data_IF_400358794529
#
_entry.id   IF_400358794529
#
_cell.length_a   1.000
_cell.length_b   1.000
_cell.length_c   1.000
_cell.angle_alpha   90.00
_cell.angle_beta   90.00
_cell.angle_gamma   90.00
#
_symmetry.space_group_name_H-M   'P 1'
#
loop_
_entity.id
_entity.type
_entity.pdbx_description
1 polymer ?
#
# COMPACT_ATOMS: atom_id res chain seq x y z
N UNK A 1 -28.40 46.62 3.77
CA UNK A 1 -27.08 47.06 3.33
C UNK A 1 -26.39 46.05 4.11
N UNK A 2 -25.39 46.03 3.26
CA UNK A 2 -24.34 45.08 3.93
C UNK A 2 -23.14 46.17 4.70
N UNK A 3 -22.50 45.42 5.87
CA UNK A 3 -21.33 46.14 6.48
C UNK A 3 -20.19 46.50 5.90
N UNK A 4 -19.68 45.17 4.62
CA UNK A 4 -18.80 44.93 4.02
C UNK A 4 -18.80 44.46 2.85
N UNK A 5 -17.92 44.89 1.70
CA UNK A 5 -18.30 44.83 0.70
C UNK A 5 -17.42 43.84 -0.41
N UNK A 6 -16.31 43.33 0.54
CA UNK A 6 -14.69 43.01 0.02
C UNK A 6 -15.08 41.36 -0.44
N UNK A 7 -16.16 41.09 -0.01
CA UNK A 7 -15.74 39.59 -0.74
C UNK A 7 -17.02 39.34 -2.06
N UNK A 8 -17.84 40.75 -2.04
CA UNK A 8 -18.72 40.99 -3.69
C UNK A 8 -17.52 41.64 -4.44
N UNK A 9 -16.57 42.40 -3.76
CA UNK A 9 -15.67 43.15 -4.74
C UNK A 9 -14.54 41.77 -5.36
N UNK A 10 -14.43 41.49 -4.60
CA UNK A 10 -13.41 40.17 -4.85
C UNK A 10 -13.78 39.18 -6.21
N UNK A 11 -14.94 39.00 -5.71
CA UNK A 11 -16.21 38.01 -6.74
C UNK A 11 -16.33 39.15 -8.13
N UNK A 12 -16.31 40.43 -8.22
CA UNK A 12 -16.87 41.14 -9.25
C UNK A 12 -18.27 41.36 -9.08
N UNK A 13 -19.28 41.05 -7.90
CA UNK A 13 -20.87 40.68 -7.95
C UNK A 13 -21.22 41.77 -7.12
N UNK A 14 -22.75 42.00 -7.24
CA UNK A 14 -23.45 43.03 -6.94
C UNK A 14 -23.69 42.25 -5.25
N UNK A 15 -23.89 43.59 -4.27
CA UNK A 15 -24.34 42.52 -2.60
C UNK A 15 -25.60 41.76 -2.73
N UNK A 16 -26.63 42.11 -3.95
CA UNK A 16 -27.93 41.68 -3.98
C UNK A 16 -27.16 40.44 -5.02
N UNK A 17 -26.49 40.10 -5.58
CA UNK A 17 -26.11 38.35 -6.27
C UNK A 17 -27.21 37.94 -6.25
N UNK A 18 -27.83 36.75 -6.65
CA UNK A 18 -28.04 35.52 -6.58
C UNK A 18 -27.16 34.33 -6.58
N UNK A 19 -27.25 33.58 -6.44
CA UNK A 19 -26.69 32.13 -5.61
C UNK A 19 -26.16 31.78 -7.13
N UNK A 20 -26.81 32.10 -7.98
CA UNK A 20 -26.73 31.56 -9.94
C UNK A 20 -25.15 32.32 -10.44
N UNK A 21 -25.64 33.69 -10.11
CA UNK A 21 -24.46 34.90 -10.64
C UNK A 21 -22.82 34.65 -9.62
N UNK A 22 -23.15 34.38 -8.56
CA UNK A 22 -22.04 33.78 -7.87
C UNK A 22 -21.54 32.70 -8.03
N UNK A 23 -21.92 31.69 -8.29
CA UNK A 23 -21.68 30.73 -9.04
C UNK A 23 -20.59 30.66 -10.38
N UNK A 24 -21.38 31.41 -11.39
CA UNK A 24 -20.53 32.24 -12.48
C UNK A 24 -19.62 32.82 -12.41
N UNK A 25 -19.30 33.69 -11.39
CA UNK A 25 -18.42 35.04 -11.69
C UNK A 25 -17.66 33.98 -10.46
N UNK A 26 -17.33 33.26 -9.50
CA UNK A 26 -16.37 32.07 -9.34
C UNK A 26 -15.81 31.42 -10.29
N UNK A 27 -16.54 31.01 -10.75
CA UNK A 27 -16.05 29.80 -12.04
C UNK A 27 -15.59 30.69 -13.22
N UNK A 28 -15.87 31.88 -13.63
CA UNK A 28 -14.71 32.73 -14.18
C UNK A 28 -13.36 33.02 -13.13
N UNK A 29 -13.74 33.34 -12.80
CA UNK A 29 -12.36 33.84 -12.16
C UNK A 29 -11.59 32.65 -11.76
N UNK A 30 -12.29 31.55 -11.01
CA UNK A 30 -11.10 30.54 -10.67
C UNK A 30 -10.57 29.95 -12.48
N UNK A 31 -11.05 29.82 -13.28
CA UNK A 31 -10.52 29.39 -14.64
C UNK A 31 -9.50 30.58 -14.87
N UNK A 32 -9.91 31.71 -14.64
CA UNK A 32 -9.04 33.07 -14.80
C UNK A 32 -7.53 32.77 -14.37
N UNK A 33 -7.05 32.84 -12.49
CA UNK A 33 -6.45 32.57 -11.44
C UNK A 33 -5.88 31.19 -11.43
N UNK A 34 -6.27 30.00 -12.64
CA UNK A 34 -5.98 28.58 -12.21
C UNK A 34 -4.53 28.33 -12.19
N UNK A 35 -4.20 27.72 -11.17
CA UNK A 35 -2.30 27.33 -11.45
C UNK A 35 -2.31 27.15 -12.78
N UNK A 36 -2.33 25.78 -13.23
CA UNK A 36 -2.22 25.39 -14.51
C UNK A 36 -2.26 26.34 -15.89
N UNK A 37 -2.97 27.78 -15.75
CA UNK A 37 -2.86 28.57 -16.68
C UNK A 37 -1.87 29.78 -16.64
N UNK A 38 -1.47 29.63 -15.07
CA UNK A 38 -0.81 30.77 -14.96
C UNK A 38 0.45 30.30 -13.79
N UNK A 39 1.14 29.17 -14.27
CA UNK A 39 2.63 28.25 -13.44
C UNK A 39 3.24 29.65 -13.54
N UNK A 40 3.79 29.33 -11.55
CA UNK A 40 5.13 30.13 -11.00
C UNK A 40 4.62 31.70 -11.11
N UNK A 41 2.83 32.00 -11.39
CA UNK A 41 3.02 33.48 -10.96
C UNK A 41 2.18 33.97 -9.11
N UNK A 42 3.26 34.00 -8.63
CA UNK A 42 2.77 34.08 -7.01
C UNK A 42 1.05 35.31 -6.50
N UNK A 43 1.15 36.01 -7.51
CA UNK A 43 -0.17 37.04 -7.61
C UNK A 43 -1.20 36.28 -8.19
N UNK A 44 -1.38 35.39 -9.06
CA UNK A 44 -2.34 34.72 -9.34
C UNK A 44 -2.48 33.47 -8.39
N UNK A 45 -1.52 32.89 -8.01
CA UNK A 45 -2.46 32.21 -6.28
C UNK A 45 -3.14 32.64 -5.52
N UNK A 46 -2.19 33.79 -5.10
CA UNK A 46 -2.82 34.69 -3.55
C UNK A 46 -4.52 35.36 -4.58
N UNK A 47 -4.74 35.85 -5.43
CA UNK A 47 -5.98 36.09 -5.97
C UNK A 47 -6.67 34.73 -5.95
N UNK A 48 -6.46 33.79 -6.39
CA UNK A 48 -7.07 32.46 -6.35
C UNK A 48 -7.51 32.08 -4.86
N UNK A 49 -6.81 32.14 -3.69
CA UNK A 49 -6.99 32.10 -2.81
C UNK A 49 -7.76 32.39 -2.19
N UNK A 50 -7.74 34.24 -2.60
CA UNK A 50 -8.71 35.00 -2.02
C UNK A 50 -10.32 34.85 -2.59
N UNK A 51 -10.27 34.30 -4.04
CA UNK A 51 -11.67 33.91 -4.42
C UNK A 51 -12.42 33.13 -4.25
N UNK A 52 -11.12 31.86 -3.80
CA UNK A 52 -12.25 30.85 -3.27
C UNK A 52 -12.68 31.31 -1.87
N UNK A 53 -11.79 31.43 -0.95
CA UNK A 53 -12.41 32.36 0.33
C UNK A 53 -13.87 33.00 0.26
N UNK A 54 -13.87 34.30 -0.99
CA UNK A 54 -15.25 35.06 -0.77
C UNK A 54 -16.13 34.10 -1.05
N UNK A 55 -16.10 32.87 -2.29
CA UNK A 55 -17.17 31.85 -2.78
C UNK A 55 -17.37 31.32 -1.60
N UNK A 56 -16.45 30.84 -0.87
CA UNK A 56 -16.68 29.43 0.55
C UNK A 56 -17.74 30.81 1.40
N UNK A 57 -17.64 31.76 1.79
CA UNK A 57 -18.61 32.47 2.49
C UNK A 57 -19.94 33.04 1.50
N UNK A 58 -19.96 33.47 0.80
CA UNK A 58 -20.75 33.86 0.13
C UNK A 58 -21.86 32.76 -0.39
N UNK A 59 -21.66 31.96 -0.84
CA UNK A 59 -22.01 30.53 -1.37
C UNK A 59 -23.05 29.68 -0.04
N UNK A 60 -22.55 30.16 0.79
CA UNK A 60 -23.32 29.58 1.78
C UNK A 60 -24.27 30.93 2.58
N UNK A 61 -25.87 30.12 2.45
CA UNK A 61 -26.51 31.42 3.17
C UNK A 61 -26.72 31.92 4.32
N UNK A 62 -26.10 31.05 5.27
CA UNK A 62 -25.88 31.79 6.88
C UNK A 62 -24.88 32.55 7.07
N UNK A 63 -23.54 31.64 6.60
CA UNK A 63 -22.13 32.21 6.75
C UNK A 63 -22.43 34.11 5.69
N UNK A 64 -23.05 33.61 4.65
CA UNK A 64 -23.43 34.97 4.12
C UNK A 64 -24.36 36.10 4.79
N UNK A 65 -25.49 35.19 5.59
CA UNK A 65 -25.77 36.33 6.37
C UNK A 65 -24.78 37.29 7.71
N UNK A 66 -24.38 36.13 8.06
CA UNK A 66 -23.62 36.86 9.19
C UNK A 66 -22.49 37.54 8.56
N UNK A 67 -22.09 37.60 7.56
CA UNK A 67 -21.21 38.31 7.20
C UNK A 67 -21.51 39.87 6.57
N UNK A 68 -22.89 39.30 5.60
CA UNK A 68 -23.88 40.54 5.36
C UNK A 68 -23.81 41.83 6.87
N UNK A 69 -24.37 41.13 7.52
CA UNK A 69 -24.99 42.07 9.23
C UNK A 69 -23.55 42.21 10.26
N UNK A 70 -22.50 41.28 9.75
CA UNK A 70 -21.22 41.71 10.93
C UNK A 70 -20.00 41.88 9.94
N UNK A 71 -19.52 41.61 9.03
CA UNK A 71 -18.42 41.99 8.35
C UNK A 71 -17.56 40.91 8.69
N UNK A 72 -16.06 40.93 7.90
CA UNK A 72 -15.29 39.50 8.29
C UNK A 72 -15.13 39.25 9.92
N UNK A 73 -15.08 40.37 10.84
CA UNK A 73 -15.40 40.21 12.41
C UNK A 73 -16.09 39.03 13.18
N UNK A 74 -17.17 39.16 12.35
CA UNK A 74 -18.73 38.20 12.36
C UNK A 74 -18.26 37.00 12.51
N UNK A 75 -17.04 36.05 11.42
CA UNK A 75 -16.86 34.99 11.15
C UNK A 75 -16.07 34.86 11.93
N UNK A 76 -14.90 35.04 12.72
CA UNK A 76 -14.15 35.13 13.17
C UNK A 76 -14.35 34.54 14.57
N UNK A 77 -15.72 35.08 14.86
CA UNK A 77 -16.08 35.03 16.84
C UNK A 77 -16.78 33.96 16.84
N UNK A 78 -16.60 32.99 16.10
CA UNK A 78 -17.53 31.38 16.01
C UNK A 78 -16.53 30.36 16.66
N UNK A 79 -15.44 30.75 17.28
CA UNK A 79 -14.28 29.78 17.63
C UNK A 79 -14.45 30.33 19.26
N UNK A 80 -15.67 29.21 19.99
CA UNK A 80 -15.15 29.70 21.39
C UNK A 80 -13.52 28.65 22.24
N UNK A 81 -12.83 29.46 22.53
CA UNK A 81 -12.29 29.31 23.71
C UNK A 81 -11.18 28.46 23.68
N UNK A 82 -9.91 28.75 23.34
CA UNK A 82 -8.64 28.18 24.30
C UNK A 82 -7.10 27.90 23.77
N UNK A 83 -6.25 29.13 23.98
CA UNK A 83 -4.76 28.57 24.30
C UNK A 83 -4.40 29.00 22.31
N UNK A 84 -3.10 30.07 22.87
CA UNK A 84 -2.35 30.49 21.31
C UNK A 84 -1.91 29.39 21.23
N UNK A 85 -1.69 29.05 20.10
CA UNK A 85 -1.50 28.28 18.89
C UNK A 85 -1.81 29.15 17.63
N UNK A 86 -0.35 28.85 16.67
CA UNK A 86 -0.01 29.60 15.46
C UNK A 86 -1.27 28.96 14.68
N UNK A 87 -1.89 30.22 13.87
CA UNK A 87 -2.88 29.99 12.83
C UNK A 87 -2.62 28.41 11.92
N UNK A 88 -1.43 28.50 11.44
CA UNK A 88 -0.60 27.43 10.55
C UNK A 88 -1.17 25.78 10.96
N UNK A 89 -1.40 25.50 12.92
CA UNK A 89 -1.18 24.58 13.28
C UNK A 89 -3.12 24.10 13.67
N UNK A 90 -3.48 24.75 13.66
CA UNK A 90 -5.31 24.61 13.39
C UNK A 90 -5.07 23.90 12.12
N UNK A 91 -4.89 25.05 11.46
CA UNK A 91 -5.28 24.38 9.90
C UNK A 91 -4.61 23.33 9.58
N UNK A 92 -3.18 22.96 9.98
CA UNK A 92 -3.00 21.35 9.70
C UNK A 92 -3.61 20.75 10.52
N UNK A 93 -3.94 20.47 11.69
CA UNK A 93 -5.01 19.56 12.53
C UNK A 93 -6.43 19.80 11.84
N UNK A 94 -6.82 20.83 11.65
CA UNK A 94 -8.17 20.56 10.47
C UNK A 94 -7.73 20.51 9.06
N UNK A 95 -7.09 20.44 7.96
CA UNK A 95 -7.06 19.63 7.29
C UNK A 95 -5.81 18.99 7.06
N UNK A 96 -5.12 18.21 7.87
CA UNK A 96 -3.66 18.02 7.60
C UNK A 96 -3.81 16.46 7.95
N UNK A 97 -5.06 15.68 7.99
CA UNK A 97 -5.44 14.36 7.39
C UNK A 97 -6.16 14.61 6.22
N UNK A 98 -5.11 14.03 4.77
CA UNK A 98 -5.59 14.51 3.79
C UNK A 98 -7.33 14.30 3.38
N UNK A 99 -7.84 14.78 2.92
CA UNK A 99 -8.81 14.68 1.55
C UNK A 99 -10.57 14.57 2.73
N UNK A 100 -10.57 15.38 2.18
CA UNK A 100 -11.92 15.07 2.01
C UNK A 100 -13.15 14.66 2.86
N UNK A 101 -13.93 15.67 3.99
CA UNK A 101 -15.14 15.28 5.02
C UNK A 101 -14.81 14.69 6.04
N UNK A 102 -14.92 15.36 7.25
CA UNK A 102 -15.09 14.89 8.32
C UNK A 102 -14.83 15.48 9.38
N UNK A 103 -15.61 16.51 10.31
CA UNK A 103 -14.58 16.73 11.43
C UNK A 103 -15.47 18.29 12.93
N UNK A 104 -16.38 18.59 11.73
CA UNK A 104 -17.01 19.41 13.08
C UNK A 104 -18.56 19.84 12.86
N UNK A 105 -19.41 18.76 12.68
CA UNK A 105 -20.83 18.78 12.03
C UNK A 105 -21.31 18.27 13.50
N UNK A 106 -20.87 17.88 14.30
CA UNK A 106 -21.23 16.77 15.33
C UNK A 106 -22.09 16.98 16.32
N UNK A 107 -22.72 19.03 16.34
CA UNK A 107 -23.07 19.62 17.54
C UNK A 107 -25.28 19.69 17.43
N UNK A 108 -25.55 19.32 15.95
CA UNK A 108 -26.76 19.96 15.47
C UNK A 108 -27.21 19.64 14.43
N UNK A 109 -27.28 18.79 14.35
CA UNK A 109 -28.22 17.83 13.18
C UNK A 109 -28.94 16.51 13.71
N UNK A 110 -30.46 16.54 14.07
CA UNK A 110 -31.36 15.93 14.76
C UNK A 110 -32.06 15.57 13.19
N UNK A 111 -31.20 14.58 12.13
CA UNK A 111 -31.95 13.99 11.56
C UNK A 111 -31.38 12.12 11.40
N UNK A 112 -32.47 11.24 11.75
CA UNK A 112 -32.09 9.89 11.92
C UNK A 112 -31.90 9.14 10.77
N UNK A 113 -30.51 9.79 10.11
CA UNK A 113 -30.60 8.58 9.43
C UNK A 113 -30.65 7.42 9.32
N UNK A 114 -31.26 6.48 9.12
CA UNK A 114 -31.65 5.08 9.09
C UNK A 114 -30.17 4.14 8.79
N UNK A 115 -29.13 4.27 9.35
CA UNK A 115 -27.96 3.44 9.32
C UNK A 115 -28.93 2.04 9.75
N UNK A 116 -28.84 1.04 8.26
CA UNK A 116 -28.86 -0.19 8.27
C UNK A 116 -28.32 -0.85 8.77
N UNK A 117 -28.53 -2.05 9.10
CA UNK A 117 -28.00 -3.06 9.90
C UNK A 117 -26.60 -3.05 9.25
N UNK A 118 -25.59 -2.68 10.53
CA UNK A 118 -23.98 -2.74 10.98
C UNK A 118 -23.43 -3.44 10.05
N UNK A 119 -22.85 -3.36 9.07
CA UNK A 119 -21.98 -4.78 8.10
C UNK A 119 -20.44 -5.05 9.17
N UNK A 120 -20.32 -6.21 8.94
CA UNK A 120 -19.48 -6.69 9.18
C UNK A 120 -18.02 -6.05 8.75
N UNK A 121 -16.94 -5.97 8.93
CA UNK A 121 -15.49 -6.22 8.19
C UNK A 121 -15.25 -7.00 7.72
N UNK A 122 -14.32 -6.26 6.25
CA UNK A 122 -14.19 -6.80 5.31
C UNK A 122 -13.36 -7.46 5.63
N UNK A 123 -12.59 -9.03 5.05
CA UNK A 123 -12.16 -9.98 5.06
C UNK A 123 -10.14 -9.58 4.18
N UNK A 124 -9.36 -9.20 4.46
CA UNK A 124 -8.64 -9.19 2.85
C UNK A 124 -7.84 -10.79 3.21
N UNK A 125 -7.41 -10.82 2.12
CA UNK A 125 -6.55 -12.26 1.72
C UNK A 125 -5.79 -11.99 1.02
N UNK A 126 -4.35 -11.94 1.14
CA UNK A 126 -3.32 -11.85 -0.16
C UNK A 126 -2.93 -13.48 -0.91
N UNK A 127 -3.64 -13.87 -1.86
CA UNK A 127 -3.18 -14.94 -2.74
C UNK A 127 -2.45 -14.65 -3.98
N UNK A 128 -1.29 -15.63 -3.19
CA UNK A 128 -0.01 -15.40 -3.83
C UNK A 128 -0.06 -16.63 -5.48
N UNK A 129 0.09 -16.22 -6.71
CA UNK A 129 -0.28 -17.07 -7.78
C UNK A 129 1.35 -17.56 -8.54
N UNK A 130 1.39 -18.30 -9.09
CA UNK A 130 2.96 -18.29 -9.91
C UNK A 130 2.96 -17.46 -11.03
N UNK A 131 3.84 -16.73 -11.54
CA UNK A 131 3.62 -16.19 -13.08
C UNK A 131 3.23 -17.08 -14.09
N UNK A 132 3.59 -18.52 -14.55
CA UNK A 132 3.27 -19.17 -15.31
C UNK A 132 1.39 -19.27 -15.01
N UNK A 133 1.22 -19.57 -13.60
CA UNK A 133 -0.59 -19.42 -13.76
C UNK A 133 -1.45 -18.07 -14.22
N UNK A 134 -0.57 -17.10 -14.04
CA UNK A 134 -1.34 -15.40 -14.29
C UNK A 134 -1.01 -15.86 -15.62
N UNK A 135 -0.09 -16.39 -16.71
CA UNK A 135 -0.02 -16.46 -18.17
C UNK A 135 -0.97 -17.29 -18.57
N UNK A 136 -0.97 -18.37 -18.00
CA UNK A 136 -2.13 -19.47 -18.69
C UNK A 136 -3.41 -19.54 -17.90
N UNK A 137 -3.49 -18.52 -16.74
CA UNK A 137 -4.99 -18.13 -16.57
C UNK A 137 -5.62 -19.80 -15.44
N UNK A 138 -6.07 -19.73 -14.53
CA UNK A 138 -6.25 -20.35 -13.38
C UNK A 138 -8.00 -20.13 -12.59
N UNK A 139 -8.37 -21.39 -12.18
CA UNK A 139 -8.95 -21.13 -11.16
C UNK A 139 -8.56 -21.62 -9.80
N UNK A 140 -8.44 -21.06 -8.83
CA UNK A 140 -7.73 -21.27 -7.42
C UNK A 140 -8.86 -21.78 -6.57
N UNK A 141 -8.88 -22.66 -5.90
CA UNK A 141 -9.84 -23.09 -4.76
C UNK A 141 -9.22 -22.52 -3.90
N UNK A 142 -9.40 -21.51 -2.63
CA UNK A 142 -8.79 -21.01 -1.93
C UNK A 142 -9.91 -21.50 -0.74
N UNK A 143 -9.30 -22.24 0.51
CA UNK A 143 -10.48 -22.28 1.81
C UNK A 143 -10.22 -21.62 2.49
N UNK A 144 -11.21 -20.71 3.16
CA UNK A 144 -11.86 -19.54 4.37
C UNK A 144 -12.13 -20.19 5.44
N UNK A 145 -11.70 -20.25 6.44
CA UNK A 145 -12.52 -20.22 7.77
C UNK A 145 -13.37 -18.72 8.26
N UNK A 146 -14.67 -18.84 8.41
CA UNK A 146 -15.27 -17.67 8.68
C UNK A 146 -16.80 -17.93 9.55
N UNK A 147 -16.64 -17.18 10.52
CA UNK A 147 -17.84 -17.51 11.71
C UNK A 147 -19.08 -17.29 10.42
N UNK A 148 -20.05 -18.47 10.54
CA UNK A 148 -21.33 -18.53 10.54
C UNK A 148 -22.27 -18.21 11.53
N UNK A 149 -23.49 -17.58 11.16
CA UNK A 149 -24.47 -18.02 12.20
C UNK A 149 -24.79 -19.61 12.62
N UNK A 150 -24.80 -19.60 13.85
CA UNK A 150 -24.99 -21.37 14.02
C UNK A 150 -26.67 -21.65 13.35
N UNK A 151 -26.42 -22.87 12.87
CA UNK A 151 -27.53 -23.17 11.43
C UNK A 151 -28.53 -23.87 12.79
N UNK A 152 -27.93 -24.34 14.03
CA UNK A 152 -28.73 -25.03 14.89
C UNK A 152 -29.91 -23.97 15.78
N UNK A 153 -29.26 -23.05 16.09
CA UNK A 153 -30.09 -22.23 17.03
C UNK A 153 -30.69 -20.88 16.10
N UNK A 154 -29.91 -20.72 15.18
CA UNK A 154 -29.97 -19.46 14.16
C UNK A 154 -29.82 -18.32 14.92
N UNK A 155 -28.59 -18.02 15.49
CA UNK A 155 -28.12 -17.04 16.46
C UNK A 155 -28.87 -16.50 17.65
N UNK A 156 -29.55 -17.77 18.07
CA UNK A 156 -30.34 -17.23 19.17
C UNK A 156 -29.40 -17.78 20.38
N UNK A 157 -28.57 -18.59 20.13
CA UNK A 157 -27.70 -19.05 21.43
C UNK A 157 -28.28 -20.56 22.74
N UNK A 158 -29.31 -20.15 22.08
CA UNK A 158 -29.97 -20.94 23.21
C UNK A 158 -31.50 -22.13 22.56
N UNK A 159 -31.93 -23.02 23.01
CA UNK A 159 -33.84 -23.58 22.68
C UNK A 159 -34.37 -22.59 22.30
N UNK A 160 -35.30 -22.40 21.81
CA UNK A 160 -36.97 -21.36 21.27
C UNK A 160 -37.08 -20.87 22.46
N UNK A 161 -37.36 -19.65 23.27
CA UNK A 161 -37.66 -19.29 24.23
C UNK A 161 -37.14 -19.44 25.26
N UNK A 162 -35.56 -19.98 25.59
CA UNK A 162 -34.96 -20.12 26.56
C UNK A 162 -34.46 -18.90 26.72
N UNK A 163 -34.36 -18.17 25.40
CA UNK A 163 -33.09 -16.45 25.84
C UNK A 163 -33.88 -15.62 26.83
N UNK A 164 -33.56 -15.15 27.81
CA UNK A 164 -34.16 -14.03 28.79
C UNK A 164 -33.65 -12.75 28.16
N UNK A 165 -33.92 -11.20 28.78
CA UNK A 165 -33.48 -10.64 28.93
C UNK A 165 -32.52 -10.52 30.18
N UNK A 166 -31.78 -9.82 30.13
CA UNK A 166 -31.12 -9.98 31.67
C UNK A 166 -31.10 -8.81 32.56
N UNK A 167 -32.05 -9.16 33.77
CA UNK A 167 -32.80 -8.70 34.84
C UNK A 167 -31.68 -7.47 35.20
N UNK A 168 -30.24 -7.48 35.14
CA UNK A 168 -29.42 -6.61 36.20
C UNK A 168 -29.06 -5.15 34.88
N UNK A 169 -29.36 -5.76 33.82
CA UNK A 169 -29.15 -4.62 32.91
C UNK A 169 -29.98 -4.37 31.78
N UNK A 170 -31.19 -4.90 31.95
CA UNK A 170 -32.35 -4.73 31.24
C UNK A 170 -32.40 -5.21 29.80
N UNK A 171 -31.23 -5.79 28.90
CA UNK A 171 -30.51 -6.19 27.75
C UNK A 171 -29.38 -5.19 27.24
N UNK A 172 -29.05 -3.89 28.12
CA UNK A 172 -27.81 -3.31 27.71
C UNK A 172 -26.44 -4.06 27.95
N UNK A 173 -26.07 -4.72 28.21
CA UNK A 173 -25.33 -5.36 28.40
C UNK A 173 -23.95 -4.93 29.18
N UNK A 174 -24.16 -3.36 30.03
CA UNK A 174 -23.41 -2.89 30.46
C UNK A 174 -24.39 -2.09 32.03
N UNK A 175 -23.20 -2.09 32.82
CA UNK A 175 -23.66 -1.03 34.03
C UNK A 175 -22.97 0.00 34.13
N UNK A 176 -23.58 1.23 35.09
CA UNK A 176 -22.72 2.72 35.36
C UNK A 176 -22.79 1.90 36.79
N UNK A 177 -20.85 2.13 36.79
CA UNK A 177 -20.56 1.65 38.46
C UNK A 177 -20.23 3.26 38.65
N UNK A 178 -20.46 3.86 39.96
CA UNK A 178 -20.09 5.01 40.56
C UNK A 178 -19.13 4.95 41.40
N UNK A 179 -18.09 5.44 41.35
CA UNK A 179 -16.59 5.43 41.83
C UNK A 179 -16.26 6.83 42.96
N UNK A 180 -16.31 6.94 43.87
CA UNK A 180 -16.30 8.20 44.55
C UNK A 180 -14.82 8.19 44.34
N UNK A 181 -14.18 9.41 44.37
CA UNK A 181 -12.64 9.68 44.31
C UNK A 181 -12.58 10.85 44.79
N UNK A 182 -12.80 11.09 46.11
CA UNK A 182 -12.80 12.41 47.01
C UNK A 182 -14.04 12.93 47.61
N UNK A 183 -14.08 14.48 46.50
CA UNK A 183 -15.32 15.57 46.54
C UNK A 183 -15.94 14.80 45.17
N UNK A 184 -15.32 14.23 44.20
CA UNK A 184 -15.76 13.97 42.48
C UNK A 184 -16.34 12.82 42.25
N UNK A 185 -17.64 12.54 42.03
CA UNK A 185 -18.05 11.30 42.00
C UNK A 185 -18.16 10.84 40.18
N UNK A 186 -16.98 9.97 39.95
CA UNK A 186 -16.87 9.33 38.60
C UNK A 186 -18.00 8.83 38.25
N UNK A 187 -18.82 8.72 36.96
CA UNK A 187 -19.63 7.49 36.60
C UNK A 187 -18.87 6.99 35.54
N UNK A 188 -18.39 5.59 35.83
CA UNK A 188 -17.46 4.79 34.64
C UNK A 188 -18.48 3.25 34.16
N UNK A 189 -18.53 3.08 33.11
CA UNK A 189 -19.55 1.86 32.73
C UNK A 189 -18.77 0.75 32.44
N UNK A 190 -19.29 -0.29 33.34
CA UNK A 190 -18.86 -1.20 32.95
C UNK A 190 -19.53 -2.73 32.50
N UNK A 191 -18.69 -4.05 31.84
CA UNK A 191 -19.49 -4.75 31.46
C UNK A 191 -20.57 -5.44 32.57
N UNK A 192 -21.62 -5.92 32.73
CA UNK A 192 -22.86 -6.47 33.22
C UNK A 192 -22.15 -7.71 33.38
N UNK A 193 -21.80 -8.19 34.88
CA UNK A 193 -21.08 -9.34 35.48
C UNK A 193 -22.12 -11.00 34.95
N UNK A 194 -23.38 -9.81 35.27
CA UNK A 194 -24.76 -11.55 35.22
C UNK A 194 -24.24 -12.05 33.56
N UNK A 195 -24.72 -11.30 32.73
CA UNK A 195 -24.72 -11.42 31.07
C UNK A 195 -23.34 -11.37 30.37
N UNK A 196 -22.16 -10.57 31.07
CA UNK A 196 -20.84 -10.41 30.39
C UNK A 196 -20.76 -9.57 29.17
N UNK A 197 -21.61 -8.47 29.27
CA UNK A 197 -21.93 -7.87 27.92
C UNK A 197 -23.05 -8.41 26.63
N UNK A 198 -23.46 -9.51 27.05
CA UNK A 198 -24.21 -9.82 26.02
C UNK A 198 -25.81 -9.76 25.81
N UNK A 199 -25.82 -8.66 26.81
CA UNK A 199 -27.57 -8.36 27.30
C UNK A 199 -28.46 -9.73 27.55
N UNK A 200 -28.39 -10.59 27.14
CA UNK A 200 -28.76 -12.04 27.70
C UNK A 200 -28.83 -13.05 28.37
N UNK A 201 -29.68 -13.71 28.61
CA UNK A 201 -28.97 -14.82 29.83
C UNK A 201 -29.84 -16.42 29.24
N UNK A 202 -29.04 -17.06 29.16
CA UNK A 202 -29.60 -18.36 28.72
C UNK A 202 -29.16 -19.30 29.40
N UNK A 203 -29.44 -20.52 29.96
CA UNK A 203 -29.50 -21.10 31.07
C UNK A 203 -28.63 -22.23 30.45
N UNK A 204 -27.44 -22.51 31.24
CA UNK A 204 -26.21 -23.99 30.95
C UNK A 204 -27.04 -24.83 30.34
N UNK A 205 -28.63 -25.49 30.67
CA UNK A 205 -28.69 -26.46 29.82
C UNK A 205 -29.24 -26.62 28.72
N UNK A 206 -30.15 -25.44 28.77
CA UNK A 206 -30.76 -24.64 27.25
C UNK A 206 -30.05 -24.37 26.20
N UNK A 207 -28.38 -23.70 26.69
CA UNK A 207 -27.41 -23.43 25.95
C UNK A 207 -26.90 -24.62 24.63
N UNK A 208 -27.18 -23.71 23.20
CA UNK A 208 -26.99 -24.49 22.29
C UNK A 208 -25.95 -25.28 22.23
N UNK A 209 -26.21 -26.62 21.74
CA UNK A 209 -24.88 -27.73 21.70
C UNK A 209 -23.72 -27.42 21.11
N UNK A 210 -24.32 -26.86 19.75
CA UNK A 210 -23.19 -26.71 18.69
C UNK A 210 -22.19 -25.42 18.94
N UNK A 211 -22.86 -24.47 19.34
CA UNK A 211 -22.33 -22.89 19.42
C UNK A 211 -21.97 -22.30 20.87
N UNK A 212 -22.19 -23.95 21.99
CA UNK A 212 -21.98 -23.66 23.57
C UNK A 212 -22.64 -22.05 23.97
N UNK A 213 -23.82 -21.26 23.57
CA UNK A 213 -24.44 -19.81 23.72
C UNK A 213 -23.64 -18.77 22.84
N UNK A 214 -22.42 -18.90 22.14
CA UNK A 214 -21.58 -18.18 21.12
C UNK A 214 -22.72 -17.40 20.33
N UNK A 215 -23.51 -17.99 19.97
CA UNK A 215 -24.18 -17.76 18.69
C UNK A 215 -23.78 -17.80 16.91
N UNK A 216 -22.68 -18.13 16.69
CA UNK A 216 -21.69 -18.32 15.68
C UNK A 216 -21.19 -19.87 15.91
N UNK A 217 -20.55 -20.00 14.89
CA UNK A 217 -19.81 -21.50 14.88
C UNK A 217 -18.75 -21.39 13.47
N UNK A 218 -17.45 -21.75 13.71
CA UNK A 218 -16.62 -21.85 12.49
C UNK A 218 -16.98 -22.78 11.45
N UNK A 219 -17.15 -22.10 9.84
CA UNK A 219 -17.45 -23.02 8.64
C UNK A 219 -16.23 -22.71 7.73
N UNK A 220 -15.73 -23.80 7.25
CA UNK A 220 -15.08 -23.88 6.35
C UNK A 220 -15.61 -23.59 5.18
N UNK A 221 -15.67 -22.92 4.34
CA UNK A 221 -15.87 -22.43 2.78
C UNK A 221 -14.82 -22.26 1.91
N UNK A 222 -15.16 -23.21 0.95
CA UNK A 222 -13.54 -23.35 -0.77
C UNK A 222 -14.39 -22.22 -1.38
N UNK A 223 -14.06 -21.14 -1.82
CA UNK A 223 -13.87 -19.87 -2.83
C UNK A 223 -13.33 -20.49 -3.36
N UNK A 224 -13.85 -20.49 -5.17
CA UNK A 224 -13.36 -20.50 -6.35
C UNK A 224 -12.66 -18.78 -7.02
N UNK A 225 -11.40 -18.39 -6.84
CA UNK A 225 -10.63 -17.49 -6.98
C UNK A 225 -10.43 -17.80 -8.22
N UNK A 226 -11.09 -16.70 -9.59
CA UNK A 226 -10.61 -16.92 -11.01
C UNK A 226 -9.52 -15.66 -11.05
N UNK A 227 -8.65 -16.51 -11.69
CA UNK A 227 -7.03 -15.90 -12.03
C UNK A 227 -7.30 -15.54 -13.06
N UNK A 228 -7.47 -14.00 -14.05
CA UNK A 228 -7.54 -14.47 -15.93
C UNK A 228 -6.23 -14.10 -15.79
N UNK A 229 -6.25 -14.59 -17.51
CA UNK A 229 -4.91 -14.49 -17.82
C UNK A 229 -4.35 -13.17 -18.18
N UNK A 230 -3.19 -12.77 -17.49
CA UNK A 230 -2.43 -11.43 -17.90
C UNK A 230 -2.81 -10.25 -15.93
N UNK A 231 -3.54 -10.93 -15.57
CA UNK A 231 -3.47 -10.06 -14.07
C UNK A 231 -2.66 -9.38 -13.63
N UNK A 232 -2.63 -8.32 -13.28
CA UNK A 232 -1.93 -7.54 -12.22
C UNK A 232 -1.35 -7.92 -10.79
N UNK A 233 -0.84 -7.55 -10.64
CA UNK A 233 -0.22 -7.68 -9.29
C UNK A 233 -1.23 -6.47 -8.15
N UNK A 234 -1.65 -6.87 -7.60
CA UNK A 234 -2.63 -5.96 -6.63
C UNK A 234 -4.06 -6.19 -7.43
N UNK A 235 -4.43 -6.79 -7.73
CA UNK A 235 -6.12 -7.11 -8.88
C UNK A 235 -6.66 -7.21 -7.75
N UNK A 236 -7.73 -7.17 -7.49
CA UNK A 236 -8.78 -7.27 -5.89
C UNK A 236 -9.92 -7.95 -6.61
N UNK A 237 -10.18 -8.94 -6.28
CA UNK A 237 -11.51 -10.04 -6.56
C UNK A 237 -11.94 -10.16 -5.69
N UNK A 238 -13.30 -9.72 -5.31
CA UNK A 238 -14.34 -9.17 -4.53
C UNK A 238 -15.75 -10.22 -4.06
N UNK A 239 -15.83 -10.69 -2.85
CA UNK A 239 -16.85 -11.88 -2.41
C UNK A 239 -17.64 -11.49 -1.72
N UNK A 240 -18.85 -10.68 -2.44
CA UNK A 240 -19.77 -10.20 -1.73
C UNK A 240 -20.47 -11.28 -0.36
N UNK A 241 -20.99 -11.08 0.79
CA UNK A 241 -21.55 -11.45 1.70
C UNK A 241 -20.50 -12.34 2.25
N UNK A 242 -19.50 -13.10 1.54
CA UNK A 242 -19.00 -14.29 2.12
C UNK A 242 -18.05 -14.08 3.71
N UNK A 243 -18.13 -13.35 4.03
CA UNK A 243 -17.58 -12.76 5.65
C UNK A 243 -18.13 -13.49 6.42
N UNK A 244 -17.64 -12.46 7.65
CA UNK A 244 -17.73 -13.07 9.36
C UNK A 244 -19.24 -12.46 9.17
N UNK A 245 -20.41 -13.21 10.20
CA UNK A 245 -21.30 -13.23 10.35
C UNK A 245 -21.53 -13.05 11.73
N UNK A 246 -22.43 -12.35 12.01
CA UNK A 246 -22.59 -12.08 13.80
C UNK A 246 -24.20 -11.99 13.64
N UNK A 247 -24.76 -12.50 15.01
CA UNK A 247 -26.16 -11.55 15.22
C UNK A 247 -26.01 -9.90 14.90
N UNK A 248 -27.09 -9.79 14.37
CA UNK A 248 -27.70 -8.21 14.49
C UNK A 248 -26.82 -8.14 13.28
N UNK A 249 -25.38 -8.24 12.69
CA UNK A 249 -24.82 -7.14 11.66
C UNK A 249 -25.03 -8.55 10.58
N UNK A 250 -24.83 -7.27 9.82
CA UNK A 250 -24.81 -7.84 8.08
C UNK A 250 -23.74 -8.60 7.92
N UNK A 251 -23.33 -9.71 7.24
CA UNK A 251 -22.28 -10.65 6.65
C UNK A 251 -21.33 -9.56 5.84
N UNK A 252 -20.01 -9.47 6.61
CA UNK A 252 -19.27 -8.44 5.58
C UNK A 252 -18.56 -9.49 4.20
N UNK A 253 -17.71 -8.52 3.44
CA UNK A 253 -16.83 -9.00 2.27
C UNK A 253 -15.95 -9.89 2.36
N UNK A 254 -15.28 -10.86 1.33
CA UNK A 254 -14.59 -11.16 1.44
C UNK A 254 -13.30 -10.61 0.07
N UNK A 255 -12.22 -9.87 0.51
CA UNK A 255 -11.25 -9.11 -1.03
C UNK A 255 -10.22 -9.86 -1.16
N UNK A 256 -10.33 -10.54 -2.33
CA UNK A 256 -8.55 -11.43 -2.75
C UNK A 256 -7.97 -10.88 -3.09
N UNK A 257 -6.51 -10.19 -2.29
CA UNK A 257 -5.50 -9.39 -3.57
C UNK A 257 -4.59 -10.64 -3.96
N UNK A 258 -4.43 -10.17 -5.16
CA UNK A 258 -3.76 -10.89 -6.16
C UNK A 258 -2.28 -10.77 -5.89
N UNK A 259 -1.37 -11.39 -5.94
CA UNK A 259 0.14 -11.17 -5.48
C UNK A 259 0.79 -11.63 -6.61
N UNK A 260 1.85 -11.52 -7.36
CA UNK A 260 2.59 -12.44 -8.05
C UNK A 260 3.56 -13.11 -7.25
N UNK A 261 4.19 -13.95 -7.15
CA UNK A 261 5.02 -14.83 -7.01
C UNK A 261 6.59 -14.27 -7.49
N UNK A 262 7.99 -13.77 -7.22
CA UNK A 262 8.84 -13.89 -7.50
C UNK A 262 9.25 -15.47 -8.44
N UNK A 263 9.91 -15.09 -9.57
CA UNK A 263 10.32 -16.20 -10.47
C UNK A 263 11.71 -16.17 -10.87
N UNK A 264 11.64 -17.40 -10.87
CA UNK A 264 13.68 -18.10 -10.86
C UNK A 264 14.36 -17.33 -11.94
N UNK A 265 13.13 -17.38 -12.93
CA UNK A 265 13.84 -17.17 -14.69
C UNK A 265 13.23 -16.13 -15.14
N UNK A 266 12.34 -15.62 -14.60
CA UNK A 266 11.63 -14.06 -15.62
C UNK A 266 11.25 -13.28 -14.39
N UNK A 267 11.45 -11.86 -14.47
CA UNK A 267 11.45 -11.00 -14.52
C UNK A 267 10.16 -9.80 -15.03
N UNK A 268 8.95 -9.89 -14.34
CA UNK A 268 7.63 -9.51 -15.14
C UNK A 268 7.97 -8.12 -14.94
N UNK A 269 7.45 -7.13 -16.60
CA UNK A 269 7.78 -5.89 -16.22
C UNK A 269 6.04 -5.38 -16.98
N UNK A 270 5.24 -4.97 -16.02
CA UNK A 270 3.91 -5.17 -16.47
C UNK A 270 3.47 -5.96 -17.92
N UNK A 271 3.38 -6.12 -18.86
CA UNK A 271 2.77 -6.84 -20.02
C UNK A 271 4.24 -7.80 -20.57
N UNK A 272 5.29 -6.92 -20.39
CA UNK A 272 7.00 -7.45 -20.81
C UNK A 272 7.77 -8.72 -19.79
N UNK A 273 8.37 -9.29 -20.03
CA UNK A 273 8.99 -10.33 -19.85
C UNK A 273 10.25 -10.07 -19.74
N UNK A 274 11.40 -9.56 -18.87
CA UNK A 274 13.11 -9.85 -18.71
C UNK A 274 13.39 -11.32 -18.83
N UNK A 275 13.94 -11.49 -19.27
CA UNK A 275 14.84 -13.01 -19.12
C UNK A 275 16.62 -12.26 -19.02
N UNK A 276 17.14 -13.10 -18.07
CA UNK A 276 18.78 -13.02 -18.10
C UNK A 276 19.38 -14.62 -18.52
N UNK A 277 19.63 -14.43 -19.87
CA UNK A 277 20.34 -15.27 -20.23
C UNK A 277 21.68 -15.19 -20.01
N UNK A 278 22.83 -16.24 -19.52
CA UNK A 278 23.75 -16.67 -19.29
C UNK A 278 24.60 -17.31 -20.63
N UNK A 279 25.29 -16.90 -20.73
CA UNK A 279 26.24 -17.42 -22.48
C UNK A 279 27.22 -17.26 -22.17
N UNK A 280 28.16 -18.24 -22.99
CA UNK A 280 29.78 -18.47 -22.94
C UNK A 280 30.16 -17.64 -24.12
N UNK A 281 31.49 -17.08 -23.42
CA UNK A 281 31.82 -16.14 -24.60
C UNK A 281 32.18 -16.69 -26.43
N UNK A 282 32.27 -17.84 -26.46
CA UNK A 282 32.26 -18.58 -27.96
C UNK A 282 31.28 -18.06 -28.60
N UNK A 283 29.78 -18.50 -27.78
CA UNK A 283 28.46 -18.12 -28.64
C UNK A 283 28.35 -16.76 -28.65
N UNK A 284 28.87 -16.42 -27.23
CA UNK A 284 28.93 -14.19 -27.84
C UNK A 284 29.81 -13.44 -29.00
N UNK A 285 30.93 -14.33 -29.33
CA UNK A 285 31.44 -13.95 -30.68
C UNK A 285 30.88 -14.75 -31.59
N UNK A 286 31.20 -15.85 -31.61
CA UNK A 286 30.95 -16.55 -32.86
C UNK A 286 29.62 -17.01 -33.29
N UNK A 287 28.65 -16.94 -32.64
CA UNK A 287 27.12 -16.87 -32.57
C UNK A 287 26.87 -18.46 -32.06
N UNK A 288 25.44 -19.00 -32.25
CA UNK A 288 25.19 -20.11 -31.74
C UNK A 288 23.69 -20.41 -31.01
N UNK A 289 22.65 -21.31 -30.97
CA UNK A 289 21.92 -21.29 -30.03
C UNK A 289 21.62 -21.21 -28.82
N UNK A 290 20.47 -20.27 -28.35
CA UNK A 290 20.09 -20.62 -26.84
C UNK A 290 18.53 -21.24 -26.63
N UNK A 291 18.50 -21.81 -25.85
CA UNK A 291 17.23 -22.79 -25.93
C UNK A 291 16.46 -21.81 -24.41
N UNK A 292 15.33 -21.53 -24.36
CA UNK A 292 14.61 -20.49 -23.83
C UNK A 292 13.29 -21.40 -23.86
N UNK A 293 13.29 -22.35 -22.24
CA UNK A 293 11.91 -22.58 -21.78
C UNK A 293 11.00 -21.51 -21.47
N UNK A 294 9.70 -21.17 -22.11
CA UNK A 294 8.57 -19.73 -21.45
C UNK A 294 7.73 -20.64 -20.37
N UNK A 295 6.85 -19.42 -20.37
CA UNK A 295 5.80 -20.00 -18.98
C UNK A 295 4.76 -20.89 -19.45
N UNK A 296 4.70 -21.23 -20.61
CA UNK A 296 3.34 -22.20 -21.21
C UNK A 296 4.37 -23.62 -21.17
N UNK A 297 5.68 -24.02 -20.97
CA UNK A 297 6.45 -24.95 -21.15
C UNK A 297 7.02 -25.30 -23.00
N UNK A 298 6.62 -24.21 -23.72
CA UNK A 298 7.19 -24.00 -24.89
C UNK A 298 8.82 -23.73 -24.77
N UNK A 299 9.83 -24.37 -25.59
CA UNK A 299 10.76 -24.04 -25.83
C UNK A 299 10.76 -23.42 -27.06
N UNK A 300 11.44 -22.10 -26.77
CA UNK A 300 11.91 -21.06 -27.56
C UNK A 300 13.50 -21.25 -28.28
N UNK A 301 13.54 -21.34 -29.42
CA UNK A 301 15.56 -21.22 -29.81
C UNK A 301 15.58 -19.84 -30.32
N UNK A 302 16.35 -19.29 -29.80
CA UNK A 302 16.88 -17.81 -30.22
C UNK A 302 18.27 -17.93 -30.79
N UNK A 303 18.52 -17.94 -32.07
CA UNK A 303 19.66 -17.82 -33.00
C UNK A 303 20.65 -16.64 -32.65
N UNK A 304 21.91 -16.63 -31.98
CA UNK A 304 22.60 -15.60 -32.25
C UNK A 304 23.45 -15.91 -34.03
N UNK A 305 23.27 -15.05 -34.67
CA UNK A 305 24.06 -15.30 -35.38
C UNK A 305 25.82 -14.47 -36.07
N UNK A 306 26.56 -15.90 -36.06
CA UNK A 306 28.11 -15.43 -36.08
C UNK A 306 28.33 -14.03 -36.11
N UNK A 307 29.12 -13.07 -36.13
CA UNK A 307 29.41 -11.66 -36.27
C UNK A 307 29.02 -11.03 -35.62
N UNK A 308 27.86 -10.62 -35.00
CA UNK A 308 27.16 -10.25 -34.35
C UNK A 308 27.63 -10.31 -32.85
N UNK A 309 28.71 -9.83 -32.36
CA UNK A 309 29.35 -9.42 -31.09
C UNK A 309 28.57 -9.32 -30.03
N UNK A 310 27.56 -10.00 -28.96
CA UNK A 310 26.86 -9.62 -27.98
C UNK A 310 27.97 -9.41 -26.87
N UNK A 311 27.91 -7.93 -26.20
CA UNK A 311 28.62 -7.72 -25.25
C UNK A 311 27.59 -8.21 -23.89
N UNK A 312 28.48 -7.81 -22.91
CA UNK A 312 28.00 -8.49 -21.39
C UNK A 312 26.84 -7.39 -21.26
N UNK A 313 25.51 -7.66 -20.79
CA UNK A 313 24.41 -6.27 -20.58
C UNK A 313 23.92 -5.95 -22.08
N UNK A 314 23.98 -6.15 -22.77
CA UNK A 314 23.08 -6.38 -23.78
C UNK A 314 21.68 -7.15 -23.95
N UNK A 315 20.49 -5.91 -24.47
CA UNK A 315 19.53 -6.64 -24.29
C UNK A 315 19.10 -6.36 -25.74
N UNK A 316 18.50 -7.80 -25.79
CA UNK A 316 17.97 -8.16 -27.17
C UNK A 316 16.07 -8.74 -26.99
N UNK A 317 15.46 -8.28 -28.07
CA UNK A 317 13.71 -7.96 -27.90
C UNK A 317 13.12 -9.18 -28.90
N UNK A 318 12.52 -10.35 -28.53
CA UNK A 318 11.37 -11.06 -29.11
C UNK A 318 9.90 -10.59 -28.83
N UNK A 319 9.26 -10.42 -29.90
CA UNK A 319 8.43 -9.95 -30.26
C UNK A 319 7.20 -11.20 -29.93
N UNK A 320 6.42 -10.16 -29.33
CA UNK A 320 5.00 -11.23 -29.06
C UNK A 320 5.55 -12.39 -28.03
N UNK A 321 6.63 -12.40 -27.22
CA UNK A 321 7.00 -13.55 -26.24
C UNK A 321 6.86 -13.33 -24.76
N UNK A 322 5.92 -11.87 -24.36
CA UNK A 322 5.85 -11.77 -23.30
C UNK A 322 4.44 -12.22 -22.17
N UNK A 323 3.91 -11.16 -21.49
CA UNK A 323 2.90 -11.50 -20.78
C UNK A 323 1.46 -11.23 -21.69
N UNK A 324 0.68 -11.75 -21.72
CA UNK A 324 -1.09 -11.52 -22.22
C UNK A 324 -1.08 -10.10 -21.62
N UNK A 325 -1.85 -9.41 -22.10
CA UNK A 325 -2.31 -8.43 -21.47
C UNK A 325 -4.23 -8.68 -21.46
N UNK A 326 -4.64 -8.05 -20.26
CA UNK A 326 -5.45 -8.66 -19.34
C UNK A 326 -7.12 -8.15 -20.35
N UNK A 327 -6.62 -6.94 -21.18
CA UNK A 327 -7.94 -6.16 -21.67
C UNK A 327 -8.07 -6.55 -23.05
N UNK A 328 -6.87 -6.58 -23.87
CA UNK A 328 -6.84 -6.91 -25.39
C UNK A 328 -6.32 -8.33 -25.54
N UNK A 329 -5.94 -9.11 -24.95
CA UNK A 329 -5.22 -10.43 -24.90
C UNK A 329 -4.03 -10.37 -25.47
N UNK A 330 -3.86 -9.43 -26.37
CA UNK A 330 -2.49 -9.17 -27.12
C UNK A 330 -1.25 -9.28 -26.14
N UNK A 331 0.17 -10.00 -26.84
CA UNK A 331 1.10 -10.66 -26.17
C UNK A 331 2.44 -9.48 -26.27
N UNK A 332 2.61 -9.11 -24.81
CA UNK A 332 3.65 -8.18 -24.84
C UNK A 332 4.95 -8.89 -25.37
N UNK A 333 6.33 -8.23 -24.89
CA UNK A 333 7.56 -8.50 -25.64
C UNK A 333 8.65 -9.23 -24.80
N UNK A 334 9.15 -10.10 -25.09
CA UNK A 334 10.66 -10.64 -24.20
C UNK A 334 11.47 -10.23 -24.51
N UNK A 335 12.27 -9.32 -23.50
CA UNK A 335 13.62 -8.93 -23.39
C UNK A 335 14.71 -10.04 -22.85
N UNK A 336 15.84 -10.14 -23.70
CA UNK A 336 16.77 -10.77 -23.49
C UNK A 336 18.14 -10.05 -22.73
N UNK A 337 18.21 -10.10 -21.81
CA UNK A 337 19.31 -9.82 -21.15
C UNK A 337 20.72 -10.21 -21.13
N UNK A 338 21.70 -10.21 -21.68
CA UNK A 338 22.82 -11.26 -22.17
C UNK A 338 23.74 -11.16 -20.52
N UNK A 339 24.16 -12.32 -20.08
CA UNK A 339 25.86 -12.30 -19.47
C UNK A 339 26.69 -12.84 -20.25
N UNK A 340 27.79 -12.71 -20.13
CA UNK A 340 28.63 -13.29 -20.92
C UNK A 340 29.17 -14.03 -19.38
N UNK A 341 29.84 -15.67 -19.66
CA UNK A 341 30.77 -16.37 -18.85
C UNK A 341 32.01 -16.23 -19.56
N UNK A 342 33.26 -15.98 -19.00
CA UNK A 342 34.31 -15.76 -19.19
C UNK A 342 34.95 -17.28 -18.96
N UNK A 343 36.22 -17.88 -19.73
CA UNK A 343 36.84 -18.95 -19.23
C UNK A 343 37.13 -18.48 -18.04
N UNK A 344 37.32 -19.89 -17.28
CA UNK A 344 38.61 -19.99 -15.98
C UNK A 344 39.63 -19.21 -16.03
N UNK A 345 40.48 -18.60 -15.31
CA UNK A 345 42.26 -19.01 -15.16
C UNK A 345 42.74 -19.71 -15.81
N UNK A 346 44.09 -19.42 -16.67
CA UNK A 346 44.30 -20.77 -17.21
C UNK A 346 43.77 -21.55 -18.49
N UNK A 347 42.35 -21.68 -18.62
CA UNK A 347 41.82 -22.33 -19.79
C UNK A 347 42.30 -22.57 -20.60
N UNK A 348 43.72 -22.43 -21.12
CA UNK A 348 44.54 -22.70 -22.17
C UNK A 348 45.84 -22.33 -21.53
N UNK A 349 46.43 -23.56 -22.05
CA UNK A 349 48.09 -22.91 -22.03
C UNK A 349 49.06 -23.13 -23.52
N UNK A 350 48.08 -22.97 -24.45
CA UNK A 350 48.81 -23.68 -25.65
C UNK A 350 49.02 -21.82 -26.28
N UNK A 351 50.45 -21.51 -26.51
CA UNK A 351 50.82 -20.48 -27.12
C UNK A 351 50.13 -19.67 -28.61
N UNK A 352 49.85 -21.27 -29.37
CA UNK A 352 49.41 -20.96 -30.91
C UNK A 352 47.59 -20.79 -30.93
N UNK A 353 47.14 -20.86 -29.83
CA UNK A 353 45.43 -20.88 -29.47
C UNK A 353 45.61 -19.10 -29.25
N UNK A 354 46.30 -18.10 -28.34
CA UNK A 354 46.22 -16.54 -27.88
C UNK A 354 46.89 -16.22 -29.07
N UNK A 355 47.85 -16.45 -30.09
CA UNK A 355 47.64 -16.12 -31.29
C UNK A 355 47.08 -16.18 -32.21
N UNK A 356 46.10 -16.93 -32.19
CA UNK A 356 44.70 -17.12 -33.42
C UNK A 356 43.99 -16.37 -32.77
N UNK A 357 43.67 -16.29 -31.44
CA UNK A 357 42.58 -14.96 -30.86
C UNK A 357 43.26 -13.88 -31.16
N UNK A 358 44.23 -13.19 -30.99
CA UNK A 358 44.88 -11.87 -31.62
C UNK A 358 44.58 -11.90 -33.47
N UNK A 359 44.78 -12.79 -34.00
CA UNK A 359 44.82 -12.51 -35.42
C UNK A 359 42.80 -12.60 -35.83
N UNK A 360 42.05 -13.10 -34.90
CA UNK A 360 40.93 -13.00 -35.39
C UNK A 360 40.12 -11.92 -34.65
N UNK A 361 40.61 -11.22 -33.51
CA UNK A 361 39.60 -10.27 -33.01
C UNK A 361 40.80 -8.62 -33.31
N UNK A 362 39.81 -7.53 -33.40
CA UNK A 362 39.95 -6.64 -33.32
C UNK A 362 41.61 -5.92 -32.63
N UNK A 363 42.78 -5.50 -33.20
CA UNK A 363 44.04 -5.19 -32.55
C UNK A 363 43.95 -4.29 -31.53
N UNK A 364 44.86 -5.12 -29.98
CA UNK A 364 44.39 -3.84 -28.61
C UNK A 364 44.61 -2.56 -29.05
N UNK A 365 43.47 -1.70 -28.46
CA UNK A 365 43.88 -0.01 -28.58
C UNK A 365 45.17 0.14 -27.29
N UNK A 366 45.84 0.68 -27.41
CA UNK A 366 47.02 0.75 -26.07
C UNK A 366 46.33 1.77 -25.40
N UNK A 367 45.54 1.36 -24.56
CA UNK A 367 44.61 2.31 -23.15
C UNK A 367 45.82 3.62 -22.62
N UNK A 368 46.19 4.40 -22.61
CA UNK A 368 46.73 5.67 -22.29
C UNK A 368 48.34 5.46 -22.84
N UNK A 369 48.86 5.97 -24.35
CA UNK A 369 50.21 6.06 -24.31
C UNK A 369 50.93 7.31 -23.28
N UNK A 370 52.15 6.50 -22.88
CA UNK A 370 52.56 7.28 -21.85
C UNK A 370 53.27 8.72 -22.66
N UNK A 371 53.60 9.85 -22.79
CA UNK A 371 54.58 10.95 -23.06
C UNK A 371 55.56 10.35 -23.69
N UNK A 372 56.29 10.73 -24.54
CA UNK A 372 57.27 10.51 -25.49
C UNK A 372 58.88 10.40 -24.41
N UNK A 373 58.71 11.54 -22.73
CA UNK A 373 59.81 11.84 -22.52
C UNK A 373 59.16 10.92 -20.77
N UNK A 374 57.99 10.07 -20.72
CA UNK A 374 57.82 9.89 -19.45
C UNK A 374 58.55 8.29 -19.13
N UNK A 375 59.21 8.19 -17.97
CA UNK A 375 59.84 6.94 -17.26
C UNK A 375 58.41 5.66 -17.06
N UNK A 376 58.54 4.92 -17.72
CA UNK A 376 57.53 3.84 -17.42
C UNK A 376 57.86 2.76 -16.26
N UNK A 377 57.53 2.65 -15.52
CA UNK A 377 57.86 1.32 -14.62
C UNK A 377 57.22 0.20 -14.67
N UNK A 378 57.84 -0.70 -14.71
CA UNK A 378 56.69 -2.14 -14.72
C UNK A 378 56.24 -2.31 -13.87
N UNK A 379 55.04 -2.67 -13.66
CA UNK A 379 53.81 -2.95 -11.92
C UNK A 379 53.47 -4.60 -12.21
N UNK A 380 53.85 -4.84 -11.48
CA UNK A 380 53.36 -6.43 -11.36
C UNK A 380 51.68 -6.30 -10.72
N UNK A 381 50.78 -7.02 -11.57
CA UNK A 381 49.30 -7.03 -10.81
C UNK A 381 48.97 -8.07 -9.65
N UNK A 382 48.76 -8.15 -8.66
CA UNK A 382 48.26 -9.32 -7.62
C UNK A 382 46.98 -9.37 -7.67
N UNK A 383 46.38 -10.57 -7.69
CA UNK A 383 44.90 -10.71 -7.34
C UNK A 383 44.43 -10.34 -5.76
N UNK A 384 43.23 -9.38 -5.58
CA UNK A 384 43.17 -8.85 -3.99
C UNK A 384 42.68 -9.61 -3.21
N UNK A 385 43.18 -10.16 -1.99
CA UNK A 385 43.33 -11.26 -1.02
C UNK A 385 42.31 -10.69 -0.21
N UNK A 386 41.25 -11.89 0.38
CA UNK A 386 39.94 -11.56 0.77
C UNK A 386 40.42 -10.75 2.56
N UNK A 387 41.29 -10.83 2.94
CA UNK A 387 42.11 -10.59 3.95
C UNK A 387 42.22 -8.54 3.84
N UNK A 388 42.72 -8.64 2.45
CA UNK A 388 42.94 -7.07 2.41
C UNK A 388 41.90 -6.09 1.69
N UNK A 389 40.69 -6.68 1.76
CA UNK A 389 39.51 -5.72 2.08
C UNK A 389 39.12 -5.33 2.96
N UNK A 390 39.40 -5.52 3.94
CA UNK A 390 39.25 -3.96 4.94
C UNK A 390 39.07 -2.79 4.79
N UNK A 391 40.19 -2.56 3.82
CA UNK A 391 40.81 -1.25 3.63
C UNK A 391 40.05 -0.65 2.92
N UNK A 392 39.37 -1.47 1.73
CA UNK A 392 39.22 -0.95 0.02
C UNK A 392 37.29 -0.66 0.58
N UNK A 393 36.72 -1.37 1.12
CA UNK A 393 34.91 -1.46 1.48
C UNK A 393 34.80 -1.18 2.92
N UNK A 394 34.52 -0.31 3.73
CA UNK A 394 34.35 -0.17 4.83
C UNK A 394 34.11 1.23 5.61
N UNK A 395 33.81 2.55 5.22
CA UNK A 395 33.51 3.92 6.04
C UNK A 395 32.16 3.54 6.13
N UNK A 396 31.75 2.93 6.77
CA UNK A 396 30.20 3.09 7.85
C UNK A 396 30.24 1.36 8.64
N UNK A 397 30.34 1.34 9.75
CA UNK A 397 29.55 0.67 10.54
C UNK A 397 30.78 0.05 11.62
N UNK A 398 31.31 1.17 12.61
CA UNK A 398 31.61 0.76 14.13
C UNK A 398 30.56 0.36 14.83
N UNK A 399 30.08 -1.15 14.60
CA UNK A 399 29.29 -1.44 15.66
C UNK A 399 30.36 -1.88 16.65
N UNK A 400 30.11 -0.68 18.04
CA UNK A 400 31.12 -1.22 19.03
C UNK A 400 29.62 -1.43 20.14
N UNK A 401 29.64 -3.08 19.99
CA UNK A 401 29.00 -3.53 21.51
C UNK A 401 29.82 -4.57 22.23
N UNK A 402 29.43 -4.31 23.44
CA UNK A 402 29.64 -5.73 24.78
C UNK A 402 31.16 -5.09 25.46
N UNK A 403 31.05 -4.14 26.31
CA UNK A 403 31.43 -4.56 27.91
C UNK A 403 30.42 -4.76 28.46
N UNK A 404 30.15 -5.98 29.55
CA UNK A 404 29.27 -6.41 30.20
C UNK A 404 28.84 -5.62 31.25
N UNK A 405 27.34 -5.64 31.51
CA UNK A 405 26.13 -6.15 32.91
C UNK A 405 26.62 -5.48 34.16
N UNK A 406 25.66 -4.84 35.03
CA UNK A 406 24.84 -4.62 36.06
C UNK A 406 25.48 -4.66 37.43
N UNK A 407 25.30 -4.09 38.67
CA UNK A 407 25.21 -4.46 39.72
C UNK A 407 24.44 -5.31 40.85
N UNK A 408 25.58 -5.92 42.07
CA UNK A 408 24.57 -6.83 43.53
C UNK A 408 23.55 -7.55 43.32
N UNK A 409 24.12 -8.78 43.56
CA UNK A 409 23.71 -9.26 45.32
C UNK A 409 23.97 -10.67 45.63
N UNK A 410 25.01 -11.16 46.13
CA UNK A 410 24.64 -12.16 47.23
C UNK A 410 24.45 -13.58 46.82
N UNK A 411 25.48 -14.44 46.84
CA UNK A 411 25.63 -16.10 48.36
C UNK A 411 24.64 -16.85 47.94
N UNK A 412 25.36 -18.21 47.67
CA UNK A 412 25.67 -18.88 48.66
C UNK A 412 26.76 -20.38 48.30
N UNK A 413 27.17 -20.67 49.46
CA UNK A 413 28.72 -21.72 49.01
C UNK A 413 27.84 -23.41 48.80
N UNK A 414 29.42 -24.09 48.60
CA UNK A 414 29.55 -25.34 49.13
C UNK A 414 29.58 -26.78 47.96
N UNK A 415 29.97 -27.72 47.24
CA UNK A 415 30.69 -27.96 48.36
C UNK A 415 32.04 -28.94 47.54
N UNK A 416 32.86 -29.30 48.75
CA UNK A 416 34.25 -30.16 48.19
C UNK A 416 33.86 -31.72 47.15
N UNK A 417 35.12 -32.06 46.51
CA UNK A 417 36.23 -32.82 47.00
C UNK A 417 37.32 -32.74 46.10
#
# INVERSE_FOLDING_TARGET
MVKEAKYYEILGVSPNATEQELKKAYKISALKFHPDKNPNNPEAEHKFKEVSHAYEILSDPQKRQIYDQYGEAGLEGGAGGGGGMAAEDLFAQFFGSGGFGGGLGGMFGGGTQNRGPSKAKTIHHVHNVSLEDIYRGKVSKLALQRSIICPKCEGRGGKEGAVRKCTTCDGHGMKTMMRQMGPMIQRFQTVCPDCNGEGELVKEKDRCRGCMGKKTVVDRKVLHVHVDRGVRSGTKVEFRGEGDQAPGILAGDVVFQIEQKPHPRFERKEDDLLYNAEIDLVTALAGGTIYIEHLDERWLSVDILPGEAISPGTVKMIRGQGMPSYRHHDFGNMYIRFSVKFPEKGWTQDEAAFEALRKCLPSPEIINTPPANAMTEPADIEDVDASSKGGFGGATAMDEDEDDGHPHAERVQCASQ
#
